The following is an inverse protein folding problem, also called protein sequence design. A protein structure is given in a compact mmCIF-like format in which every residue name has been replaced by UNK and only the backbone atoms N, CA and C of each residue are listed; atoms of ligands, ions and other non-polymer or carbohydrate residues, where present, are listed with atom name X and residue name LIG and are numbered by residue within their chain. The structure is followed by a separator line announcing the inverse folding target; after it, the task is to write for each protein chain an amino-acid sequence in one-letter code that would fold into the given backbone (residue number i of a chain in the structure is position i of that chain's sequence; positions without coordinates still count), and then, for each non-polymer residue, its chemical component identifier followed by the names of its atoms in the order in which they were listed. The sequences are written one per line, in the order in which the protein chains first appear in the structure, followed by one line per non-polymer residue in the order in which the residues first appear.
data_IF_878026963407
#
_entry.id   IF_878026963407
#
_cell.length_a   1.000
_cell.length_b   1.000
_cell.length_c   1.000
_cell.angle_alpha   90.00
_cell.angle_beta   90.00
_cell.angle_gamma   90.00
#
_symmetry.space_group_name_H-M   'P 1'
#
loop_
_entity.id
_entity.type
_entity.pdbx_description
1 polymer ?
#
# COMPACT_ATOMS: atom_id res chain seq x y z
N UNK A 1 6.13 -1.62 -22.83
CA UNK A 1 6.55 -0.28 -22.70
C UNK A 1 5.06 0.20 -22.13
N UNK A 2 4.15 0.52 -22.84
CA UNK A 2 2.53 0.78 -22.58
C UNK A 2 2.27 0.08 -20.60
N UNK A 3 2.02 -1.22 -21.01
CA UNK A 3 2.19 -2.17 -19.85
C UNK A 3 2.85 -1.84 -18.97
N UNK A 4 4.08 -1.46 -18.96
CA UNK A 4 4.50 -0.79 -17.97
C UNK A 4 4.96 0.48 -17.65
N UNK A 5 4.25 1.26 -18.10
CA UNK A 5 3.71 2.64 -17.76
C UNK A 5 2.36 2.52 -16.55
N UNK A 6 2.11 1.68 -17.17
CA UNK A 6 0.80 1.40 -16.03
C UNK A 6 0.77 0.35 -14.92
N UNK A 7 1.77 -0.24 -14.88
CA UNK A 7 2.46 -0.65 -13.66
C UNK A 7 3.19 0.08 -13.00
N UNK A 8 4.22 1.09 -13.61
CA UNK A 8 4.62 2.09 -12.58
C UNK A 8 3.64 2.50 -11.82
N UNK A 9 2.47 2.92 -12.38
CA UNK A 9 1.45 4.01 -12.10
C UNK A 9 0.72 2.94 -10.70
N UNK A 10 0.21 2.33 -11.13
CA UNK A 10 -0.45 1.28 -10.42
C UNK A 10 0.66 0.96 -8.95
N UNK A 11 1.92 0.45 -8.97
CA UNK A 11 2.72 -0.01 -8.23
C UNK A 11 3.43 2.07 -7.18
N UNK A 12 3.55 2.95 -8.05
CA UNK A 12 3.03 4.27 -6.98
C UNK A 12 2.57 4.74 -6.53
N UNK A 13 1.06 4.34 -6.57
CA UNK A 13 -0.30 5.15 -5.86
C UNK A 13 -0.19 3.97 -4.79
N UNK A 14 -0.38 2.81 -5.20
CA UNK A 14 -0.27 1.97 -3.65
C UNK A 14 0.86 1.71 -3.03
N UNK A 15 2.19 2.18 -3.18
CA UNK A 15 2.79 2.70 -1.88
C UNK A 15 3.07 4.12 -1.24
N UNK A 16 2.01 4.89 -2.16
CA UNK A 16 2.04 6.27 -1.76
C UNK A 16 0.64 6.30 -0.34
N UNK A 17 -0.38 5.88 -0.77
CA UNK A 17 -1.75 5.33 0.08
C UNK A 17 -1.15 4.76 1.09
N UNK A 18 -0.64 3.79 1.18
CA UNK A 18 0.23 2.93 2.33
C UNK A 18 1.21 3.79 3.43
N UNK A 19 2.22 4.33 2.64
CA UNK A 19 2.60 5.50 3.72
C UNK A 19 1.55 6.57 3.93
N UNK A 20 1.01 7.38 3.33
CA UNK A 20 -0.22 8.32 3.25
C UNK A 20 -1.17 7.75 4.85
N UNK A 21 -1.43 6.51 4.75
CA UNK A 21 -2.13 6.13 5.67
C UNK A 21 -1.41 5.22 7.22
N UNK A 22 -0.15 5.30 6.82
CA UNK A 22 0.39 4.71 8.22
C UNK A 22 1.55 5.52 8.72
N UNK A 23 2.45 5.74 7.51
CA UNK A 23 3.59 7.13 8.17
C UNK A 23 3.28 8.33 8.31
N UNK A 24 1.98 8.59 7.46
CA UNK A 24 2.03 10.28 7.45
C UNK A 24 1.10 10.78 8.47
N UNK A 25 0.11 9.79 8.32
CA UNK A 25 -1.36 10.23 9.23
C UNK A 25 -1.16 10.12 10.91
N UNK A 26 0.03 9.92 11.06
CA UNK A 26 0.61 10.19 12.35
C UNK A 26 -0.23 9.08 13.82
N UNK A 27 -1.39 8.59 13.72
CA UNK A 27 -2.29 8.06 14.35
C UNK A 27 -1.43 6.57 14.67
N UNK A 28 -0.68 6.70 16.54
CA UNK A 28 -0.20 5.62 17.01
C UNK A 28 -1.50 4.46 17.05
N UNK A 29 -1.57 3.60 16.40
CA UNK A 29 -2.32 2.18 16.10
C UNK A 29 -1.27 1.15 15.86
N UNK A 30 -1.94 -0.07 16.40
CA UNK A 30 -1.59 -1.24 15.27
C UNK A 30 -1.92 -1.91 14.45
N UNK A 31 -1.17 -2.22 13.53
CA UNK A 31 -1.46 -2.36 11.65
C UNK A 31 -1.90 -3.94 12.44
N UNK A 32 -2.90 -4.50 11.54
CA UNK A 32 -3.30 -5.36 11.35
C UNK A 32 -3.52 -6.55 9.84
N UNK A 33 -2.66 -6.46 9.19
CA UNK A 33 -2.88 -7.49 8.03
C UNK A 33 -2.40 -8.44 7.92
N UNK A 34 -2.65 -9.47 6.96
CA UNK A 34 -2.41 -10.70 6.52
C UNK A 34 -0.73 -11.00 6.43
N UNK A 35 -0.35 -9.89 5.94
CA UNK A 35 1.15 -9.74 6.38
C UNK A 35 2.02 -9.81 7.36
N UNK A 36 1.16 -9.34 8.77
CA UNK A 36 1.74 -9.75 10.00
C UNK A 36 1.33 -11.03 10.81
N UNK A 37 0.75 -11.56 9.81
CA UNK A 37 0.45 -13.10 10.80
C UNK A 37 1.58 -13.77 10.09
N UNK A 38 2.66 -13.50 9.67
CA UNK A 38 3.87 -14.08 9.68
C UNK A 38 4.71 -13.48 10.80
N UNK A 39 4.70 -12.56 11.13
CA UNK A 39 5.34 -11.21 11.74
C UNK A 39 5.08 -11.41 13.27
N UNK A 40 5.61 -12.08 13.99
CA UNK A 40 5.33 -12.51 15.21
C UNK A 40 5.18 -11.21 16.01
N UNK A 41 4.45 -11.62 17.33
CA UNK A 41 3.85 -10.41 18.49
C UNK A 41 4.69 -9.80 19.02
N UNK A 42 5.65 -9.59 18.76
CA UNK A 42 6.69 -8.85 19.62
C UNK A 42 7.35 -7.78 19.07
N UNK A 43 8.28 -6.89 18.94
CA UNK A 43 8.90 -6.11 18.60
C UNK A 43 10.07 -6.47 18.43
N UNK A 44 10.88 -7.17 18.58
CA UNK A 44 12.27 -8.01 18.53
C UNK A 44 11.99 -8.99 16.77
N UNK A 45 11.04 -9.67 16.94
CA UNK A 45 10.40 -10.59 16.05
C UNK A 45 10.20 -9.70 14.54
N UNK A 46 9.32 -8.83 15.43
CA UNK A 46 9.17 -7.45 14.21
C UNK A 46 10.03 -7.37 13.29
N UNK A 47 11.07 -6.98 14.00
CA UNK A 47 12.65 -5.87 13.58
C UNK A 47 13.15 -7.10 12.62
N UNK A 48 13.12 -8.02 13.53
CA UNK A 48 14.95 -9.42 12.75
C UNK A 48 13.76 -9.28 11.06
N UNK A 49 12.49 -9.57 11.02
CA UNK A 49 11.44 -9.78 10.15
C UNK A 49 11.68 -8.49 8.60
N UNK A 50 11.96 -7.42 9.16
CA UNK A 50 12.05 -6.63 8.50
C UNK A 50 13.76 -6.13 7.72
N UNK A 51 14.31 -6.59 8.98
CA UNK A 51 15.50 -6.66 8.44
C UNK A 51 15.88 -7.53 7.46
N UNK A 52 15.47 -8.58 7.38
CA UNK A 52 15.67 -9.63 6.52
C UNK A 52 14.54 -9.70 5.32
N UNK A 53 13.69 -8.65 5.17
CA UNK A 53 13.16 -8.47 4.06
C UNK A 53 13.67 -7.33 3.16
N UNK A 54 14.41 -5.92 3.74
CA UNK A 54 15.49 -4.99 3.13
C UNK A 54 16.13 -5.47 1.81
N UNK A 55 16.30 -7.11 2.59
CA UNK A 55 17.54 -7.41 1.34
C UNK A 55 16.59 -7.97 0.31
N UNK A 56 15.57 -8.50 0.59
CA UNK A 56 14.59 -8.76 -0.82
C UNK A 56 14.48 -7.42 -1.67
N UNK A 57 14.28 -6.43 -0.87
CA UNK A 57 14.21 -5.24 -1.81
C UNK A 57 15.45 -4.65 -2.39
N UNK A 58 16.86 -5.03 -1.81
CA UNK A 58 17.97 -4.68 -2.76
C UNK A 58 18.28 -5.93 -4.18
N UNK A 59 17.61 -7.04 -3.66
CA UNK A 59 17.88 -7.57 -4.69
C UNK A 59 16.80 -7.31 -5.69
N UNK A 60 15.64 -7.16 -6.01
CA UNK A 60 14.93 -6.20 -6.38
C UNK A 60 15.00 -5.57 -7.18
N UNK A 61 15.81 -4.02 -6.65
CA UNK A 61 16.62 -3.39 -6.99
C UNK A 61 16.84 -3.32 -8.32
N UNK A 62 18.38 -4.52 -7.74
CA UNK A 62 19.06 -4.77 -8.85
C UNK A 62 18.65 -5.33 -10.30
N UNK A 63 17.63 -6.17 -9.92
CA UNK A 63 16.83 -7.16 -11.19
C UNK A 63 16.55 -6.35 -11.78
N UNK A 64 15.71 -5.07 -11.52
CA UNK A 64 15.01 -3.53 -12.28
C UNK A 64 15.88 -3.29 -13.13
N UNK A 65 17.25 -2.80 -12.21
CA UNK A 65 17.78 -2.30 -13.34
C UNK A 65 18.83 -2.99 -13.72
N UNK A 66 19.07 -4.24 -13.96
CA UNK A 66 19.09 -5.63 -15.09
C UNK A 66 18.13 -5.73 -16.30
N UNK A 67 17.30 -6.26 -15.93
CA UNK A 67 17.07 -6.39 -16.78
C UNK A 67 16.08 -5.34 -17.40
N UNK A 68 16.15 -3.89 -17.03
CA UNK A 68 16.23 -2.70 -17.98
C UNK A 68 17.53 -2.39 -18.56
N UNK A 69 18.56 -2.68 -18.50
CA UNK A 69 19.28 -2.66 -19.01
C UNK A 69 19.83 -3.49 -20.69
N UNK A 70 18.90 -4.95 -20.06
CA UNK A 70 18.71 -5.82 -20.97
C UNK A 70 17.23 -5.35 -22.01
N UNK A 71 16.80 -4.50 -21.99
CA UNK A 71 15.84 -4.13 -22.60
C UNK A 71 14.32 -5.07 -22.42
N UNK A 72 14.57 -5.28 -21.27
CA UNK A 72 13.18 -6.05 -20.94
C UNK A 72 12.15 -6.27 -20.06
N UNK A 73 11.58 -4.79 -20.55
CA UNK A 73 10.49 -4.02 -20.05
C UNK A 73 9.47 -5.29 -19.20
N UNK A 74 9.16 -6.30 -19.85
CA UNK A 74 8.50 -7.56 -19.27
C UNK A 74 8.70 -7.78 -17.77
N UNK A 75 10.19 -8.42 -17.62
CA UNK A 75 10.74 -8.68 -16.80
C UNK A 75 10.94 -7.71 -15.67
N UNK A 76 11.34 -6.22 -16.12
CA UNK A 76 10.89 -5.11 -15.16
C UNK A 76 9.68 -4.66 -14.96
N UNK A 77 8.84 -4.79 -15.40
CA UNK A 77 7.11 -5.07 -14.60
C UNK A 77 6.79 -5.88 -13.80
N UNK A 78 6.94 -7.15 -14.02
CA UNK A 78 7.17 -8.10 -12.97
C UNK A 78 8.09 -8.03 -11.48
N UNK A 79 9.48 -7.74 -11.43
CA UNK A 79 9.83 -7.55 -10.63
C UNK A 79 9.52 -6.12 -9.77
N UNK A 80 8.84 -5.05 -10.53
CA UNK A 80 8.46 -3.66 -10.05
C UNK A 80 6.90 -4.31 -9.33
N UNK A 81 6.26 -5.27 -9.76
CA UNK A 81 4.78 -5.63 -8.94
C UNK A 81 5.33 -5.95 -7.77
N UNK A 82 6.48 -7.11 -7.70
CA UNK A 82 6.76 -7.91 -6.21
C UNK A 82 7.04 -6.69 -5.68
N UNK A 83 8.60 -6.07 -6.21
CA UNK A 83 9.14 -4.61 -5.21
C UNK A 83 7.84 -4.17 -4.66
N UNK A 84 6.83 -3.40 -5.33
CA UNK A 84 5.30 -3.00 -4.65
C UNK A 84 4.87 -3.76 -3.72
N UNK A 85 4.66 -4.87 -3.83
CA UNK A 85 4.05 -5.88 -2.56
C UNK A 85 5.08 -5.63 -1.61
N UNK A 86 6.50 -5.86 -1.18
CA UNK A 86 7.72 -5.99 -0.80
C UNK A 86 7.25 -4.97 0.14
N UNK A 87 7.49 -3.64 -0.63
CA UNK A 87 7.46 -2.08 0.02
C UNK A 87 5.86 -1.68 0.91
N UNK A 88 5.21 -2.33 0.07
CA UNK A 88 3.75 -2.23 1.35
C UNK A 88 3.82 -3.29 2.33
N UNK A 89 4.46 -4.07 2.06
CA UNK A 89 4.70 -5.13 3.24
C UNK A 89 5.83 -4.70 4.51
N UNK A 90 6.87 -3.96 4.09
CA UNK A 90 7.71 -3.47 4.65
C UNK A 90 7.05 -2.13 5.53
N UNK A 91 6.53 -1.25 5.07
CA UNK A 91 5.70 -0.11 5.55
C UNK A 91 4.69 -1.04 6.19
N UNK A 92 3.89 -1.54 6.29
CA UNK A 92 2.91 -2.30 7.09
C UNK A 92 3.55 -2.63 8.70
N UNK A 93 4.53 -3.41 8.13
CA UNK A 93 5.38 -4.20 9.15
C UNK A 93 5.96 -2.72 10.13
N UNK A 94 6.55 -1.65 9.27
CA UNK A 94 7.84 -0.92 10.07
C UNK A 94 6.15 -0.30 10.99
N UNK A 95 5.50 0.48 10.43
CA UNK A 95 4.49 0.77 11.08
C UNK A 95 4.18 0.03 12.39
N UNK A 96 3.57 -1.19 12.07
CA UNK A 96 3.54 -2.04 14.02
C UNK A 96 4.93 -2.42 14.61
N UNK A 97 6.00 -2.11 14.36
CA UNK A 97 6.94 -1.91 15.09
C UNK A 97 6.98 -0.78 15.86
N UNK A 98 7.20 0.30 14.84
CA UNK A 98 6.58 1.60 15.78
C UNK A 98 5.59 1.97 16.62
N UNK A 99 4.96 1.18 16.13
CA UNK A 99 3.63 1.43 17.59
C UNK A 99 4.05 0.22 18.67
N UNK A 100 4.35 -1.34 18.49
CA UNK A 100 4.66 -1.83 19.56
C UNK A 100 6.34 -0.98 20.49
N UNK A 101 7.00 -0.54 19.81
CA UNK A 101 8.21 0.03 20.49
C UNK A 101 7.75 1.41 21.30
N UNK A 102 6.74 2.06 20.84
CA UNK A 102 5.97 3.11 20.90
C UNK A 102 5.22 2.98 22.45
N UNK A 103 4.57 2.41 22.24
CA UNK A 103 3.52 1.30 23.59
C UNK A 103 4.30 0.30 24.69
N UNK A 104 5.67 0.12 24.77
CA UNK A 104 6.61 -0.17 25.67
C UNK A 104 6.65 0.60 26.56
N UNK A 105 7.00 1.89 25.86
CA UNK A 105 7.47 3.00 26.74
C UNK A 105 6.83 3.14 27.85
N UNK A 106 7.36 3.53 29.86
CA UNK A 106 6.77 3.83 30.68
C UNK A 106 5.46 4.83 30.73
N UNK A 107 4.69 4.42 31.12
CA UNK A 107 2.99 5.35 30.85
C UNK A 107 2.34 5.24 29.77
N UNK A 108 3.12 4.40 28.55
CA UNK A 108 2.13 4.34 27.66
C UNK A 108 0.53 3.94 27.63
N UNK A 109 -0.13 3.99 27.11
CA UNK A 109 -1.47 3.42 27.38
C UNK A 109 -1.89 3.04 25.84
N UNK A 110 -1.95 1.81 25.16
CA UNK A 110 -2.39 0.88 24.15
C UNK A 110 -3.60 1.42 23.46
N UNK A 111 -3.63 1.60 22.43
CA UNK A 111 -5.15 2.16 21.16
C UNK A 111 -5.93 0.85 21.59
N UNK A 112 -7.36 1.74 21.38
CA UNK A 112 -8.71 1.23 21.80
C UNK A 112 -8.56 0.95 20.22
N UNK A 113 -9.30 -0.42 19.57
CA UNK A 113 -9.74 -0.92 18.71
C UNK A 113 -11.68 -0.08 18.44
N UNK A 114 -11.67 0.15 16.82
CA UNK A 114 -13.12 0.87 17.14
C UNK A 114 -14.06 -0.02 16.29
N UNK A 115 -14.62 0.17 15.62
CA UNK A 115 -15.92 -1.05 14.85
C UNK A 115 -15.24 -1.47 13.68
N UNK A 116 -14.06 -0.30 13.03
CA UNK A 116 -13.55 -1.14 11.91
C UNK A 116 -12.15 -0.51 11.56
N UNK A 117 -11.08 -1.41 11.57
CA UNK A 117 -10.04 -1.29 10.75
C UNK A 117 -10.09 0.16 9.52
N UNK A 118 -9.76 1.06 10.35
CA UNK A 118 -9.56 2.02 9.41
C UNK A 118 -8.74 2.24 7.43
N UNK A 119 -7.30 1.70 8.40
CA UNK A 119 -6.26 1.12 7.34
C UNK A 119 -6.94 0.22 6.43
N UNK A 120 -7.55 -1.33 6.62
CA UNK A 120 -7.51 -1.74 6.03
C UNK A 120 -8.81 -2.15 5.39
N UNK A 121 -10.08 -1.26 5.15
CA UNK A 121 -11.34 -0.77 4.78
C UNK A 121 -10.65 0.18 3.57
N UNK A 122 -9.87 1.21 3.92
CA UNK A 122 -9.70 2.35 3.39
C UNK A 122 -8.71 1.27 1.95
N UNK A 123 -7.69 0.41 2.37
CA UNK A 123 -6.97 -0.46 1.23
C UNK A 123 -7.87 -1.20 0.52
N UNK A 124 -8.75 -1.95 1.19
CA UNK A 124 -10.38 -2.93 0.58
C UNK A 124 -11.00 -1.54 -0.84
N UNK A 125 -11.34 -0.39 -0.42
CA UNK A 125 -11.85 0.79 -1.16
C UNK A 125 -11.04 1.15 -2.37
N UNK A 126 -9.73 1.36 -1.95
CA UNK A 126 -8.95 1.50 -3.30
C UNK A 126 -8.32 0.54 -4.11
N UNK A 127 -8.35 -1.21 -3.37
CA UNK A 127 -8.16 -1.80 -4.96
C UNK A 127 -9.72 -2.10 -4.94
N UNK A 128 -10.85 -2.02 -5.22
CA UNK A 128 -11.88 -2.30 -5.47
C UNK A 128 -12.10 -1.31 -6.83
N UNK A 129 -11.47 0.46 -6.25
CA UNK A 129 -11.67 1.30 -7.03
C UNK A 129 -10.47 1.18 -8.68
N UNK A 130 -9.54 0.60 -8.06
CA UNK A 130 -8.09 0.24 -8.57
C UNK A 130 -8.75 -1.19 -9.70
N UNK A 131 -9.71 -2.17 -9.20
CA UNK A 131 -9.56 -2.88 -10.06
C UNK A 131 -11.18 -2.40 -11.59
N UNK A 132 -12.01 -1.26 -11.02
CA UNK A 132 -12.81 -0.99 -11.85
C UNK A 132 -11.93 0.34 -12.89
N UNK A 133 -10.78 0.52 -12.46
CA UNK A 133 -9.74 1.22 -13.44
C UNK A 133 -9.18 0.53 -14.28
N UNK A 134 -9.02 -0.36 -14.12
CA UNK A 134 -8.22 -1.53 -15.23
C UNK A 134 -9.36 -1.72 -16.01
N UNK A 135 -10.68 -2.29 -15.25
CA UNK A 135 -11.71 -2.65 -16.36
C UNK A 135 -12.42 -1.18 -17.13
N UNK A 136 -12.11 0.01 -17.13
CA UNK A 136 -12.45 1.59 -17.31
C UNK A 136 -11.64 1.57 -18.47
N UNK A 137 -9.80 1.33 -18.55
CA UNK A 137 -8.91 1.67 -19.29
C UNK A 137 -8.14 0.79 -20.14
N UNK A 138 -8.83 -0.87 -19.68
CA UNK A 138 -8.23 -1.57 -20.70
C UNK A 138 -8.93 -1.96 -22.32
N UNK A 139 -8.32 -1.75 -22.77
CA UNK A 139 -8.67 -1.88 -24.66
C UNK A 139 -9.30 -3.58 -24.36
N UNK A 140 -10.75 -3.40 -25.12
CA UNK A 140 -10.94 -4.98 -25.78
C UNK A 140 -9.97 -5.62 -26.47
N UNK A 141 -8.70 -5.41 -27.28
CA UNK A 141 -7.41 -6.29 -27.70
C UNK A 141 -7.02 -6.86 -26.32
N UNK A 142 -7.02 -5.88 -25.52
CA UNK A 142 -6.16 -6.57 -24.27
C UNK A 142 -7.06 -6.98 -22.98
N UNK A 143 -8.32 -7.24 -23.14
CA UNK A 143 -8.97 -7.63 -22.17
C UNK A 143 -9.28 -9.36 -21.83
N UNK A 144 -8.16 -10.02 -21.77
CA UNK A 144 -7.67 -11.35 -21.51
C UNK A 144 -8.94 -12.35 -20.70
N UNK A 145 -9.56 -13.29 -20.99
CA UNK A 145 -10.00 -14.04 -20.24
C UNK A 145 -9.31 -14.25 -18.43
N UNK A 146 -8.08 -14.30 -18.69
CA UNK A 146 -7.39 -14.28 -17.52
C UNK A 146 -7.42 -12.94 -16.72
N UNK A 147 -7.34 -11.53 -17.31
CA UNK A 147 -7.15 -10.84 -16.40
C UNK A 147 -8.31 -10.43 -16.13
N UNK A 148 -9.65 -10.80 -16.81
CA UNK A 148 -10.69 -10.41 -16.20
C UNK A 148 -11.34 -11.42 -15.13
N UNK A 149 -10.53 -12.49 -15.06
CA UNK A 149 -10.61 -13.30 -14.07
C UNK A 149 -9.58 -12.82 -12.33
N UNK A 150 -8.59 -12.48 -12.77
CA UNK A 150 -7.89 -11.86 -11.53
C UNK A 150 -8.35 -10.35 -11.37
N UNK A 151 -9.22 -9.92 -11.71
CA UNK A 151 -9.66 -8.53 -11.94
C UNK A 151 -10.98 -8.82 -10.78
N UNK A 152 -11.65 -9.73 -11.31
CA UNK A 152 -12.42 -10.13 -10.53
C UNK A 152 -12.63 -11.04 -9.31
N UNK A 153 -11.45 -11.78 -9.36
CA UNK A 153 -11.08 -12.46 -7.77
C UNK A 153 -10.75 -11.30 -6.84
N UNK A 154 -9.52 -10.70 -6.95
CA UNK A 154 -9.06 -9.80 -6.14
C UNK A 154 -10.56 -8.74 -5.78
N UNK A 155 -11.45 -8.29 -7.11
CA UNK A 155 -12.60 -7.23 -6.47
C UNK A 155 -13.44 -8.22 -5.24
N UNK A 156 -13.62 -9.68 -5.86
CA UNK A 156 -14.78 -10.09 -4.39
C UNK A 156 -13.94 -10.72 -3.47
N UNK A 157 -12.66 -10.80 -3.31
CA UNK A 157 -11.62 -10.98 -2.19
C UNK A 157 -12.36 -9.33 -1.31
N UNK A 158 -11.85 -8.39 -1.96
CA UNK A 158 -11.92 -6.95 -1.11
C UNK A 158 -13.20 -6.62 -0.89
N UNK A 159 -14.55 -7.17 -1.68
CA UNK A 159 -15.84 -6.86 -1.30
C UNK A 159 -16.14 -7.91 -0.18
N UNK A 160 -15.64 -8.89 -0.03
CA UNK A 160 -16.11 -10.14 0.81
C UNK A 160 -15.19 -9.40 2.51
N UNK A 161 -14.22 -8.69 2.34
CA UNK A 161 -13.70 -8.17 3.41
C UNK A 161 -14.46 -7.04 4.08
N UNK A 162 -15.00 -5.90 3.22
CA UNK A 162 -15.36 -5.29 3.30
C UNK A 162 -17.38 -5.45 4.03
N UNK A 163 -17.26 -6.73 3.56
CA UNK A 163 -18.95 -7.12 4.18
C UNK A 163 -18.45 -7.92 5.42
N UNK A 164 -17.74 -8.25 5.58
CA UNK A 164 -17.32 -9.08 6.82
C UNK A 164 -16.96 -7.74 7.87
N UNK A 165 -16.08 -7.13 7.98
CA UNK A 165 -16.24 -6.19 8.33
C UNK A 165 -17.39 -5.06 8.63
N UNK A 166 -18.19 -4.98 7.70
CA UNK A 166 -19.34 -4.24 7.99
C UNK A 166 -20.19 -4.97 9.19
N UNK A 167 -20.33 -5.85 9.03
CA UNK A 167 -21.33 -6.81 9.92
C UNK A 167 -21.00 -6.99 11.09
N UNK A 168 -19.62 -7.48 10.97
CA UNK A 168 -19.20 -7.25 12.71
C UNK A 168 -19.42 -5.57 13.59
N UNK A 169 -19.10 -4.59 12.48
CA UNK A 169 -19.57 -3.62 12.71
C UNK A 169 -20.68 -2.96 13.32
N UNK A 170 -21.63 -3.53 12.60
CA UNK A 170 -23.57 -3.62 12.71
C UNK A 170 -23.55 -4.58 14.30
N UNK A 171 -23.26 -5.43 13.90
CA UNK A 171 -23.08 -6.12 15.76
C UNK A 171 -22.53 -5.23 16.91
N UNK A 172 -21.83 -5.04 16.55
CA UNK A 172 -21.16 -3.93 17.90
C UNK A 172 -21.66 -2.81 17.88
N UNK A 173 -22.06 -2.03 17.11
CA UNK A 173 -22.47 -0.97 16.87
C UNK A 173 -23.63 -0.88 18.24
N UNK A 174 -23.58 -0.22 19.03
CA UNK A 174 -24.80 0.28 19.60
C UNK A 174 -26.24 1.40 19.95
N UNK A 175 -25.74 2.18 18.29
CA UNK A 175 -27.08 3.25 17.65
C UNK A 175 -27.34 2.42 16.74
N UNK A 176 -28.73 2.01 17.22
CA UNK A 176 -29.73 1.63 16.30
C UNK A 176 -29.32 2.04 14.81
N UNK A 177 -29.17 3.79 14.44
CA UNK A 177 -29.37 3.89 13.46
C UNK A 177 -27.82 3.37 12.34
N UNK A 178 -26.76 3.19 12.65
CA UNK A 178 -25.50 3.02 12.43
C UNK A 178 -25.45 1.00 12.30
N UNK A 179 -26.70 0.62 13.36
CA UNK A 179 -26.64 -0.68 12.81
C UNK A 179 -27.23 -0.98 11.71
N UNK A 180 -28.33 -0.31 11.10
CA UNK A 180 -29.18 -0.62 9.70
C UNK A 180 -28.64 -0.15 8.91
N UNK A 181 -27.87 1.39 8.85
CA UNK A 181 -26.37 1.68 7.54
C UNK A 181 -25.54 1.33 7.82
N UNK A 182 -24.89 0.16 8.25
CA UNK A 182 -23.87 -0.54 7.83
C UNK A 182 -24.47 -1.94 6.87
N UNK A 183 -26.08 -2.51 7.14
CA UNK A 183 -26.31 -3.26 6.70
C UNK A 183 -26.45 -2.85 5.06
N UNK A 184 -27.48 -1.31 5.19
CA UNK A 184 -28.14 -1.21 3.88
C UNK A 184 -26.77 -0.42 3.32
N UNK A 185 -25.42 -0.13 3.27
CA UNK A 185 -24.55 -0.01 2.46
C UNK A 185 -24.13 -1.53 2.35
N UNK A 186 -24.12 -2.48 3.06
CA UNK A 186 -23.66 -3.88 2.55
C UNK A 186 -24.41 -4.14 1.31
N UNK A 187 -26.03 -3.61 1.35
CA UNK A 187 -26.60 -4.50 0.52
C UNK A 187 -26.42 -3.79 -0.34
N UNK A 188 -26.30 -2.18 -0.68
CA UNK A 188 -26.07 -1.57 -1.68
C UNK A 188 -24.52 -2.01 -2.36
N UNK A 189 -23.76 -2.18 -1.96
CA UNK A 189 -22.13 -2.74 -2.44
C UNK A 189 -22.26 -3.68 -3.03
N UNK A 190 -23.04 -4.89 -2.23
CA UNK A 190 -23.27 -6.07 -2.83
C UNK A 190 -24.27 -6.18 -4.58
N UNK A 191 -25.27 -5.62 -4.12
CA UNK A 191 -25.99 -5.33 -5.45
C UNK A 191 -25.22 -4.86 -6.92
N UNK A 192 -24.73 -3.99 -6.34
CA UNK A 192 -23.68 -3.02 -7.18
C UNK A 192 -22.41 -4.27 -7.78
N UNK A 193 -22.09 -5.10 -7.24
CA UNK A 193 -21.06 -6.15 -7.26
C UNK A 193 -21.38 -7.28 -8.35
N UNK A 194 -22.56 -7.52 -7.56
CA UNK A 194 -23.37 -8.48 -8.47
C UNK A 194 -23.83 -7.71 -9.86
N UNK A 195 -23.97 -6.83 -9.90
CA UNK A 195 -24.72 -6.42 -11.58
C UNK A 195 -23.36 -6.23 -12.20
N UNK A 196 -22.17 -5.73 -11.44
CA UNK A 196 -20.54 -5.51 -11.77
C UNK A 196 -20.15 -6.75 -13.05
N UNK A 197 -20.08 -7.69 -12.36
CA UNK A 197 -19.96 -9.32 -12.37
C UNK A 197 -20.50 -10.22 -13.23
N UNK A 198 -21.45 -9.78 -13.16
CA UNK A 198 -22.48 -10.14 -14.70
C UNK A 198 -21.87 -9.77 -15.91
N UNK A 199 -21.45 -8.21 -15.91
CA UNK A 199 -20.71 -7.56 -17.36
C UNK A 199 -19.77 -8.18 -17.48
N UNK A 200 -18.89 -8.48 -16.36
CA UNK A 200 -17.61 -9.24 -16.25
C UNK A 200 -17.70 -10.66 -17.15
N UNK A 201 -18.60 -11.40 -16.27
CA UNK A 201 -18.99 -12.74 -17.07
C UNK A 201 -19.37 -12.68 -18.51
N UNK A 202 -19.81 -11.27 -19.17
CA UNK A 202 -20.60 -10.93 -20.18
C UNK A 202 -19.55 -11.13 -21.17
N UNK A 203 -18.78 -9.82 -20.85
CA UNK A 203 -17.74 -9.65 -21.58
C UNK A 203 -16.18 -10.86 -21.97
N UNK A 204 -16.37 -11.41 -20.68
CA UNK A 204 -15.73 -12.82 -20.83
C UNK A 204 -16.13 -13.38 -22.07
N UNK A 205 -17.52 -14.05 -22.41
CA UNK A 205 -17.82 -15.18 -23.06
C UNK A 205 -18.21 -14.28 -24.43
N UNK A 206 -18.74 -13.11 -24.75
CA UNK A 206 -18.90 -12.38 -26.11
C UNK A 206 -18.23 -11.02 -26.12
N UNK A 207 -17.03 -11.09 -26.25
CA UNK A 207 -16.41 -9.59 -26.19
C UNK A 207 -16.62 -8.87 -26.85
N UNK A 208 -16.90 -7.55 -26.63
CA UNK A 208 -17.55 -6.60 -27.99
C UNK A 208 -17.55 -5.28 -27.37
N UNK A 209 -17.29 -4.05 -28.15
CA UNK A 209 -17.19 -2.67 -27.39
C UNK A 209 -18.37 -2.93 -26.70
N UNK A 210 -19.53 -3.26 -27.02
CA UNK A 210 -20.57 -3.22 -25.85
C UNK A 210 -21.04 -3.61 -24.40
N UNK A 211 -20.28 -4.90 -25.03
CA UNK A 211 -20.04 -5.36 -23.48
C UNK A 211 -18.74 -5.37 -22.28
N UNK A 212 -17.58 -4.80 -22.98
CA UNK A 212 -16.59 -3.99 -22.42
C UNK A 212 -17.24 -2.24 -21.75
N UNK A 213 -18.23 -1.75 -22.73
CA UNK A 213 -18.69 -0.30 -22.20
C UNK A 213 -20.17 -0.77 -21.22
N UNK A 214 -19.97 -1.65 -21.22
CA UNK A 214 -21.15 -2.04 -19.77
C UNK A 214 -20.67 -2.34 -18.17
N UNK A 215 -19.41 -3.27 -18.84
CA UNK A 215 -17.89 -3.03 -17.67
C UNK A 215 -17.94 -1.76 -17.14
N UNK A 216 -17.42 -0.77 -17.95
CA UNK A 216 -17.40 0.61 -17.67
C UNK A 216 -18.63 1.00 -16.86
N UNK A 217 -19.71 0.92 -17.94
CA UNK A 217 -21.15 1.59 -16.90
C UNK A 217 -21.37 1.09 -15.65
N UNK A 218 -21.07 -0.05 -15.12
CA UNK A 218 -21.62 -0.86 -13.90
C UNK A 218 -20.31 -0.79 -13.16
N UNK A 219 -18.80 -0.56 -13.60
CA UNK A 219 -17.79 0.11 -12.49
C UNK A 219 -18.47 1.23 -11.22
N UNK A 220 -18.83 2.30 -11.99
CA UNK A 220 -19.24 3.58 -11.23
C UNK A 220 -20.45 3.05 -10.01
N UNK A 221 -21.28 2.89 -10.24
CA UNK A 221 -22.24 2.47 -9.07
C UNK A 221 -21.25 1.43 -7.98
N UNK A 222 -20.51 0.49 -8.26
CA UNK A 222 -19.91 -0.22 -7.13
C UNK A 222 -18.34 1.10 -6.45
N UNK A 223 -18.03 1.62 -7.28
CA UNK A 223 -17.07 2.31 -6.73
C UNK A 223 -17.43 3.22 -5.55
N UNK A 224 -19.03 3.82 -6.20
CA UNK A 224 -19.99 4.74 -5.12
C UNK A 224 -20.45 4.39 -4.33
N UNK A 225 -20.83 3.04 -4.17
CA UNK A 225 -21.34 1.85 -2.78
C UNK A 225 -20.05 1.97 -1.69
N UNK A 226 -18.68 1.52 -2.36
CA UNK A 226 -17.63 1.03 -1.36
C UNK A 226 -17.40 2.64 -0.91
N UNK A 227 -17.09 3.98 -1.80
CA UNK A 227 -16.93 5.29 -1.33
C UNK A 227 -18.01 5.61 -0.20
N UNK A 228 -19.00 5.24 -0.22
CA UNK A 228 -20.14 5.66 0.86
C UNK A 228 -20.16 4.87 1.83
N UNK A 229 -19.95 3.16 1.66
CA UNK A 229 -20.13 2.85 2.74
C UNK A 229 -18.49 2.76 3.85
N UNK A 230 -17.31 3.02 2.92
CA UNK A 230 -16.10 3.15 3.79
C UNK A 230 -16.02 4.12 4.17
N UNK A 231 -16.67 5.67 3.71
CA UNK A 231 -16.92 7.00 4.22
C UNK A 231 -17.60 6.99 5.67
N UNK A 232 -19.09 6.47 5.56
CA UNK A 232 -19.08 5.99 7.09
C UNK A 232 -18.60 5.38 7.83
N UNK A 233 -18.25 4.27 7.40
CA UNK A 233 -17.54 2.85 8.24
C UNK A 233 -16.54 3.89 9.07
N UNK A 234 -15.40 4.88 8.63
CA UNK A 234 -14.39 5.62 9.13
C UNK A 234 -14.78 6.78 9.70
N UNK A 235 -16.22 7.26 10.16
CA UNK A 235 -16.56 8.27 10.80
C UNK A 235 -15.63 8.25 12.47
N UNK A 236 -15.59 9.54 12.56
CA UNK A 236 -14.43 9.48 14.10
C UNK A 236 -15.20 8.57 15.29
N UNK A 237 -16.47 8.96 15.37
CA UNK A 237 -17.60 8.25 16.43
C UNK A 237 -16.62 6.39 16.22
N UNK A 238 -16.41 5.56 15.30
CA UNK A 238 -16.05 4.41 15.29
C UNK A 238 -14.97 4.03 14.92
N UNK A 239 -14.05 4.84 14.75
CA UNK A 239 -12.55 4.86 14.80
C UNK A 239 -11.93 4.13 16.68
N UNK A 240 -12.23 3.86 17.31
CA UNK A 240 -11.82 3.62 18.87
C UNK A 240 -10.73 4.76 19.14
N UNK A 241 -9.82 4.94 19.81
CA UNK A 241 -8.64 5.69 20.43
C UNK A 241 -7.35 5.14 19.59
N UNK A 242 -6.68 6.40 19.37
CA UNK A 242 -4.89 6.07 19.26
C UNK A 242 -4.44 5.49 20.59
N UNK A 243 -3.19 5.28 20.57
CA UNK A 243 -1.98 4.90 21.90
C UNK A 243 -2.06 5.90 22.56
N UNK A 244 -1.92 6.38 23.77
CA UNK A 244 -1.26 7.58 24.34
C UNK A 244 0.18 7.24 24.39
N UNK A 245 1.31 8.04 23.97
CA UNK A 245 2.28 7.96 24.07
C UNK A 245 3.17 9.17 24.52
N UNK A 246 4.22 9.08 25.52
CA UNK A 246 5.16 9.55 26.01
C UNK A 246 6.31 10.55 24.99
N UNK A 247 6.90 11.29 25.24
CA UNK A 247 7.77 12.11 24.26
C UNK A 247 8.83 11.05 23.58
N UNK A 248 9.35 9.81 24.54
CA UNK A 248 10.02 9.26 24.59
C UNK A 248 9.47 8.08 23.37
N UNK A 249 8.09 7.80 23.27
CA UNK A 249 7.51 7.14 22.67
C UNK A 249 7.46 7.34 21.51
N UNK A 250 7.24 8.73 21.10
CA UNK A 250 6.42 9.19 20.42
C UNK A 250 8.21 9.89 19.21
N UNK A 251 9.04 9.95 19.97
CA UNK A 251 11.01 9.70 18.95
C UNK A 251 11.20 8.70 18.79
N UNK A 252 10.31 7.50 19.38
CA UNK A 252 11.10 5.98 18.69
C UNK A 252 10.43 5.94 17.85
N UNK A 253 9.02 6.15 17.41
CA UNK A 253 7.82 6.06 16.65
C UNK A 253 8.31 6.93 15.60
N UNK A 254 8.97 8.09 15.44
CA UNK A 254 9.23 8.78 14.44
C UNK A 254 10.53 8.44 14.01
N UNK A 255 11.94 7.49 14.66
CA UNK A 255 12.81 7.52 14.21
C UNK A 255 12.46 6.12 13.38
N UNK A 256 11.27 5.28 13.57
CA UNK A 256 11.38 4.04 12.79
C UNK A 256 10.08 3.87 11.44
N UNK A 257 9.04 5.38 11.50
CA UNK A 257 8.10 6.19 10.64
C UNK A 257 9.23 6.66 9.57
N UNK A 258 9.89 7.11 10.23
CA UNK A 258 11.20 7.98 9.55
C UNK A 258 12.04 7.43 8.21
N UNK A 259 12.46 6.39 9.05
CA UNK A 259 13.24 5.12 8.47
C UNK A 259 12.21 4.61 7.25
N UNK A 260 11.36 4.08 7.59
CA UNK A 260 10.46 3.60 6.37
C UNK A 260 10.18 4.59 5.46
N UNK A 261 9.66 5.95 5.81
CA UNK A 261 9.22 6.70 4.81
C UNK A 261 10.73 6.54 4.39
N UNK A 262 12.09 6.92 4.35
CA UNK A 262 12.81 7.02 3.46
C UNK A 262 12.99 5.67 2.35
N UNK A 263 12.58 4.56 2.89
CA UNK A 263 12.71 3.08 1.88
C UNK A 263 11.41 3.78 0.95
N UNK A 264 9.67 4.25 1.22
CA UNK A 264 9.05 4.23 0.59
C UNK A 264 9.27 5.07 -0.24
N UNK A 265 9.51 6.62 -0.34
CA UNK A 265 9.95 7.71 -0.73
C UNK A 265 11.12 7.44 -2.28
N UNK A 266 11.91 6.46 -1.94
CA UNK A 266 12.86 5.87 -3.07
C UNK A 266 12.38 5.24 -3.80
N UNK A 267 11.85 4.14 -3.24
CA UNK A 267 10.81 2.90 -4.01
C UNK A 267 10.00 3.98 -4.63
N UNK A 268 9.34 4.48 -4.57
CA UNK A 268 7.95 6.06 -5.23
C UNK A 268 8.86 6.66 -6.48
N UNK A 269 10.47 7.61 -5.90
CA UNK A 269 11.49 8.05 -7.59
C UNK A 269 11.78 6.53 -8.25
N UNK A 270 12.35 5.65 -8.12
CA UNK A 270 12.79 4.79 -8.66
C UNK A 270 11.35 4.40 -9.94
N UNK A 271 10.33 4.11 -9.20
CA UNK A 271 9.17 3.95 -9.87
C UNK A 271 8.95 4.90 -11.06
N UNK A 272 8.89 6.23 -10.37
CA UNK A 272 8.74 7.17 -11.45
C UNK A 272 9.81 7.35 -12.43
N UNK A 273 11.18 7.13 -12.44
CA UNK A 273 12.10 6.94 -12.88
C UNK A 273 12.12 5.93 -14.29
N UNK A 274 11.61 4.70 -14.20
CA UNK A 274 11.53 3.71 -14.73
C UNK A 274 9.95 4.10 -15.70
N UNK A 275 9.39 4.24 -15.29
CA UNK A 275 8.47 5.50 -16.01
C UNK A 275 8.63 6.49 -17.11
N UNK A 276 9.63 7.16 -16.46
CA UNK A 276 9.85 8.33 -17.80
C UNK A 276 10.94 7.70 -18.71
N UNK A 277 11.70 6.30 -18.05
CA UNK A 277 12.58 5.87 -19.22
C UNK A 277 11.30 5.34 -20.40
N UNK A 278 10.31 4.51 -19.86
CA UNK A 278 9.41 4.00 -20.46
C UNK A 278 9.09 4.91 -21.40
N UNK A 279 8.41 5.67 -21.14
CA UNK A 279 7.38 7.06 -21.90
C UNK A 279 8.18 7.67 -23.17
N UNK A 280 9.78 7.26 -23.18
CA UNK A 280 10.70 8.06 -24.10
C UNK A 280 11.47 7.24 -25.12
N UNK A 281 11.75 7.44 -26.24
CA UNK A 281 11.94 6.71 -27.14
C UNK A 281 13.70 6.78 -26.53
N UNK A 282 14.45 6.03 -27.08
CA UNK A 282 16.05 5.49 -26.67
C UNK A 282 16.91 6.24 -27.39
N UNK A 283 16.59 7.15 -28.16
CA UNK A 283 17.13 8.46 -29.21
C UNK A 283 16.85 9.78 -28.55
N UNK A 284 16.10 9.45 -27.14
CA UNK A 284 15.82 10.85 -26.33
C UNK A 284 17.17 11.45 -26.06
N UNK A 285 17.41 12.65 -26.32
CA UNK A 285 18.58 13.44 -25.73
C UNK A 285 18.59 13.28 -24.26
N UNK A 286 17.52 13.12 -23.26
CA UNK A 286 16.89 12.92 -21.82
C UNK A 286 17.85 11.31 -21.27
N UNK A 287 18.07 10.52 -22.19
CA UNK A 287 17.67 9.55 -21.90
C UNK A 287 19.06 8.77 -20.77
N UNK A 288 20.24 9.90 -20.90
CA UNK A 288 21.23 9.87 -19.99
C UNK A 288 20.96 9.97 -18.68
N UNK A 289 20.01 11.02 -18.51
CA UNK A 289 19.94 11.64 -17.31
C UNK A 289 18.78 10.66 -16.76
N UNK A 290 17.67 10.38 -17.25
CA UNK A 290 16.31 9.56 -16.94
C UNK A 290 17.20 7.96 -16.28
N UNK A 291 18.37 7.60 -16.63
CA UNK A 291 19.01 6.31 -16.37
C UNK A 291 19.92 6.70 -15.46
N UNK A 292 20.69 7.45 -15.08
CA UNK A 292 21.32 8.79 -13.74
C UNK A 292 21.04 8.55 -12.71
N UNK A 293 19.04 9.41 -13.10
CA UNK A 293 18.22 9.68 -11.77
C UNK A 293 17.92 8.07 -11.29
N UNK A 294 17.26 7.16 -12.25
CA UNK A 294 17.27 5.85 -11.73
C UNK A 294 18.06 5.45 -10.92
N UNK A 295 19.63 5.42 -11.40
CA UNK A 295 20.94 4.68 -10.12
C UNK A 295 21.03 5.40 -9.33
N UNK A 296 20.99 6.91 -8.96
CA UNK A 296 20.59 7.28 -7.95
C UNK A 296 19.23 7.08 -6.91
N UNK A 297 18.47 6.56 -7.29
CA UNK A 297 17.10 6.64 -6.74
C UNK A 297 17.42 4.71 -6.47
N UNK A 298 17.54 4.27 -6.96
CA UNK A 298 18.61 3.05 -6.43
C UNK A 298 19.45 2.94 -5.83
N UNK A 299 20.20 3.70 -5.14
CA UNK A 299 21.40 3.89 -4.43
C UNK A 299 20.75 4.52 -3.01
N UNK A 300 19.55 5.38 -2.91
CA UNK A 300 18.81 5.72 -1.95
C UNK A 300 17.97 4.72 -1.47
N UNK A 301 17.15 4.17 -2.14
CA UNK A 301 16.76 2.93 -1.61
C UNK A 301 17.76 1.78 -0.64
N UNK A 302 18.63 1.77 -1.08
CA UNK A 302 19.79 1.05 0.30
C UNK A 302 19.79 1.76 1.07
N UNK A 303 20.37 3.12 0.99
CA UNK A 303 20.41 3.96 2.04
C UNK A 303 19.13 4.03 2.80
N UNK A 304 17.99 4.21 2.34
CA UNK A 304 16.59 4.25 2.99
C UNK A 304 16.78 2.71 4.21
N UNK A 305 16.83 1.55 3.48
CA UNK A 305 16.95 0.22 4.19
C UNK A 305 18.16 0.46 5.07
N UNK A 306 19.18 0.68 5.08
CA UNK A 306 20.06 0.90 5.45
C UNK A 306 19.62 2.12 7.60
N UNK A 307 18.90 3.07 7.05
CA UNK A 307 18.23 3.92 7.97
C UNK A 307 17.03 3.29 8.39
N UNK A 308 16.35 2.45 7.99
CA UNK A 308 15.28 1.90 8.51
C UNK A 308 15.80 0.39 9.59
N UNK A 309 16.88 0.06 9.31
CA UNK A 309 17.43 -1.33 9.75
C UNK A 309 18.16 -0.38 11.42
N UNK A 310 19.12 1.08 10.78
CA UNK A 310 19.33 0.97 12.47
C UNK A 310 18.56 2.12 13.46
N UNK A 311 17.30 2.47 12.45
CA UNK A 311 16.29 2.85 13.38
C UNK A 311 15.54 1.76 14.51
N UNK A 312 15.17 0.90 13.81
CA UNK A 312 14.99 -0.27 14.41
C UNK A 312 15.52 -1.20 15.45
N UNK A 313 17.30 -1.21 15.03
CA UNK A 313 18.34 -1.61 16.16
C UNK A 313 18.32 -0.35 17.68
N UNK A 314 18.44 0.60 17.11
CA UNK A 314 18.63 2.06 18.32
C UNK A 314 17.37 2.40 18.53
N UNK A 315 16.71 2.43 18.13
CA UNK A 315 15.32 3.00 18.58
C UNK A 315 15.24 4.48 18.59
N UNK A 316 16.19 4.89 17.51
CA UNK A 316 16.64 6.39 17.81
C UNK A 316 16.64 6.72 16.09
N UNK A 317 17.00 7.78 16.40
CA UNK A 317 17.09 8.36 14.31
C UNK A 317 18.42 8.41 14.14
N UNK A 318 18.94 8.29 13.32
CA UNK A 318 20.34 8.07 12.70
C UNK A 318 20.42 9.74 12.47
N UNK A 319 19.80 10.79 11.82
CA UNK A 319 19.77 11.66 11.14
C UNK A 319 19.80 12.68 12.94
N UNK A 320 19.61 12.13 14.01
CA UNK A 320 19.61 13.41 15.24
C UNK A 320 20.97 13.33 16.04
N UNK A 321 21.85 12.27 15.59
CA UNK A 321 23.21 12.10 16.06
C UNK A 321 23.58 13.64 15.76
N UNK A 322 24.18 14.26 17.30
CA UNK A 322 24.96 15.62 16.67
C UNK A 322 26.54 15.13 15.51
N UNK A 323 27.39 15.96 14.82
CA UNK A 323 28.35 15.64 14.21
C UNK A 323 29.47 15.13 15.41
N UNK A 324 29.79 13.97 14.94
CA UNK A 324 30.73 13.30 15.48
C UNK A 324 31.80 14.45 15.71
N UNK A 325 31.87 15.52 16.56
CA UNK A 325 33.17 16.41 16.91
C UNK A 325 34.41 15.63 17.97
N UNK A 326 35.00 15.21 17.10
CA UNK A 326 36.23 14.94 18.23
C UNK A 326 37.71 14.22 16.93
N UNK A 327 38.74 14.93 16.91
CA UNK A 327 39.39 15.49 17.70
C UNK A 327 39.90 16.89 17.35
N UNK A 328 40.01 17.74 18.69
CA UNK A 328 41.06 18.26 18.70
C UNK A 328 42.07 17.63 19.02
N UNK A 329 43.41 17.66 18.66
CA UNK A 329 44.89 17.50 19.09
C UNK A 329 45.65 18.59 19.56
N UNK A 330 45.67 18.62 20.65
CA UNK A 330 46.83 19.24 21.13
C UNK A 330 48.17 19.24 20.16
#
# INVERSE_FOLDING_TARGET
RKKLISICDHCKIKMQLVADLLLLSSETRPVNTESLSVFGESFEKCRDTIIARTKGLSILTHDVQSQLNMGRFGEVGESLMEMGELVVSLTECSAHAAYLAAVETPGAQPAMPGLVDRYKVTRCRHEVEHGCGVLKTTPLADMSPQLLLEVSQNMSKNLKFLTDACVLASEKSKDKFAKEQFKLSVKCMSTSASALLACVKEVKTSPSELTRNRCVLFSGPLVQSVYALVGFATEPQFLGKAATINPEGKAVQTAILGGAMSVVSACVLLTQCLRDIAQHPESSTKMSDYRERLRNSACAVSDGCNLLSQALRERSSPRTLPPVNSNSVN
#
